data_IF_915063840118
#
_entry.id   IF_915063840118
#
_cell.length_a   1.000
_cell.length_b   1.000
_cell.length_c   1.000
_cell.angle_alpha   90.00
_cell.angle_beta   90.00
_cell.angle_gamma   90.00
#
_symmetry.space_group_name_H-M   'P 1'
#
loop_
_entity.id
_entity.type
_entity.pdbx_description
1 polymer ?
#
# COMPACT_ATOMS: atom_id res chain seq x y z
N UNK A 1 -33.47 6.46 6.11
CA UNK A 1 -34.19 5.11 7.65
C UNK A 1 -33.44 4.32 7.34
N UNK A 2 -33.58 3.16 6.16
CA UNK A 2 -33.07 1.43 5.93
C UNK A 2 -32.05 1.73 5.86
N UNK A 3 -31.45 2.94 5.18
CA UNK A 3 -29.89 2.71 4.70
C UNK A 3 -28.73 3.01 6.43
N UNK A 4 -29.38 4.63 7.00
CA UNK A 4 -28.74 4.32 8.25
C UNK A 4 -29.01 3.57 9.65
N UNK A 5 -29.57 2.47 9.58
CA UNK A 5 -29.82 1.52 10.33
C UNK A 5 -28.50 0.76 10.14
N UNK A 6 -28.66 0.23 8.93
CA UNK A 6 -27.48 -0.89 8.52
C UNK A 6 -25.90 0.16 8.75
N UNK A 7 -25.74 1.59 8.75
CA UNK A 7 -24.70 1.86 9.10
C UNK A 7 -24.51 2.17 10.81
N UNK A 8 -25.32 1.64 11.47
CA UNK A 8 -25.57 1.74 12.99
C UNK A 8 -25.07 0.36 13.14
N UNK A 9 -25.49 -0.19 12.52
CA UNK A 9 -25.35 -2.25 12.88
C UNK A 9 -23.59 -2.38 12.33
N UNK A 10 -23.42 -1.32 11.51
CA UNK A 10 -21.88 -1.70 11.18
C UNK A 10 -21.01 -0.85 12.20
N UNK A 11 -21.32 -0.35 12.94
CA UNK A 11 -20.60 -0.13 14.42
C UNK A 11 -20.02 -1.41 14.75
N UNK A 12 -20.30 -1.93 14.52
CA UNK A 12 -19.93 -3.84 15.13
C UNK A 12 -18.84 -3.63 16.10
N UNK A 13 -18.96 -4.06 17.44
CA UNK A 13 -18.02 -3.91 18.14
C UNK A 13 -16.73 -4.77 17.50
N UNK A 14 -15.78 -3.80 17.37
CA UNK A 14 -14.32 -4.38 16.68
C UNK A 14 -14.05 -5.50 17.26
N UNK A 15 -14.18 -6.67 16.85
CA UNK A 15 -14.00 -7.92 17.64
C UNK A 15 -12.33 -8.04 17.65
N UNK A 16 -12.26 -9.07 18.86
CA UNK A 16 -10.48 -9.06 19.24
C UNK A 16 -10.11 -9.95 17.46
N UNK A 17 -10.70 -10.50 16.57
CA UNK A 17 -10.69 -11.02 15.53
C UNK A 17 -10.52 -9.57 14.34
N UNK A 18 -10.80 -8.58 14.34
CA UNK A 18 -10.66 -7.39 13.73
C UNK A 18 -9.31 -6.70 13.45
N UNK A 19 -8.73 -6.53 15.16
CA UNK A 19 -7.34 -6.29 15.60
C UNK A 19 -6.35 -7.32 15.27
N UNK A 20 -6.59 -8.93 15.69
CA UNK A 20 -6.08 -9.37 15.15
C UNK A 20 -5.66 -9.83 13.82
N UNK A 21 -6.80 -10.03 12.90
CA UNK A 21 -6.34 -9.90 11.59
C UNK A 21 -5.64 -8.47 10.72
N UNK A 22 -5.89 -7.36 11.30
CA UNK A 22 -4.87 -5.95 11.33
C UNK A 22 -3.99 -6.62 11.66
N UNK A 23 -3.30 -6.74 12.63
CA UNK A 23 -1.69 -6.77 13.21
C UNK A 23 -1.30 -8.37 12.49
N UNK A 24 -2.00 -9.11 12.06
CA UNK A 24 -1.49 -9.73 10.82
C UNK A 24 -1.17 -9.31 9.56
N UNK A 25 -2.01 -8.72 9.21
CA UNK A 25 -1.81 -7.99 7.53
C UNK A 25 -1.02 -6.93 7.89
N UNK A 26 -0.78 -6.16 8.83
CA UNK A 26 0.37 -5.47 9.20
C UNK A 26 2.06 -6.21 8.83
N UNK A 27 1.57 -6.86 9.79
CA UNK A 27 3.17 -8.29 9.76
C UNK A 27 3.28 -8.64 8.25
N UNK A 28 2.57 -9.13 7.82
CA UNK A 28 2.39 -9.81 6.01
C UNK A 28 3.55 -8.82 5.45
N UNK A 29 2.72 -7.95 5.16
CA UNK A 29 3.30 -6.52 4.39
C UNK A 29 4.31 -5.96 4.89
N UNK A 30 5.06 -5.59 6.21
CA UNK A 30 6.09 -5.45 6.24
C UNK A 30 7.65 -5.67 6.16
N UNK A 31 7.66 -6.88 5.58
CA UNK A 31 9.20 -7.39 5.06
C UNK A 31 10.11 -7.95 6.44
N UNK A 32 9.16 -7.54 7.48
CA UNK A 32 10.03 -7.82 9.03
C UNK A 32 10.62 -9.54 8.95
N UNK A 33 10.04 -10.10 8.28
CA UNK A 33 10.55 -11.81 8.58
C UNK A 33 10.81 -12.51 6.81
N UNK A 34 11.49 -11.71 5.97
CA UNK A 34 11.74 -11.78 5.10
C UNK A 34 13.33 -12.71 5.11
N UNK A 35 14.01 -12.22 6.08
CA UNK A 35 15.45 -12.99 6.30
C UNK A 35 15.43 -14.29 7.27
N UNK A 36 13.96 -14.92 8.08
CA UNK A 36 13.64 -15.51 9.24
C UNK A 36 13.95 -16.88 8.47
N UNK A 37 14.96 -17.56 9.44
CA UNK A 37 15.47 -19.05 8.98
C UNK A 37 14.03 -19.70 9.42
N UNK A 38 13.08 -19.63 9.88
CA UNK A 38 11.72 -20.38 10.70
C UNK A 38 10.76 -20.31 10.05
N UNK A 39 9.71 -20.42 11.05
CA UNK A 39 8.29 -21.01 10.27
C UNK A 39 8.21 -19.53 10.35
N UNK A 40 8.53 -18.55 11.03
CA UNK A 40 7.90 -16.91 10.75
C UNK A 40 7.84 -16.64 9.02
N UNK A 41 8.90 -17.19 8.55
CA UNK A 41 8.83 -16.80 6.96
C UNK A 41 7.41 -17.03 6.30
N UNK A 42 6.53 -17.72 6.82
CA UNK A 42 5.61 -18.04 6.41
C UNK A 42 4.34 -16.79 6.70
N UNK A 43 4.86 -15.90 7.48
CA UNK A 43 4.43 -14.09 7.84
C UNK A 43 4.70 -13.32 7.04
N UNK A 44 5.27 -13.16 5.94
CA UNK A 44 5.85 -12.49 5.18
C UNK A 44 5.65 -12.52 3.84
N UNK A 45 5.17 -11.54 3.05
CA UNK A 45 4.77 -11.56 1.80
C UNK A 45 5.38 -12.06 0.89
N UNK A 46 6.60 -11.16 0.32
CA UNK A 46 7.86 -11.83 -0.44
C UNK A 46 8.18 -13.33 -0.11
N UNK A 47 8.31 -14.10 1.25
CA UNK A 47 8.59 -14.97 0.77
C UNK A 47 7.17 -15.70 0.92
N UNK A 48 6.41 -15.64 0.80
CA UNK A 48 5.04 -16.30 0.50
C UNK A 48 4.72 -16.23 -1.11
N UNK A 49 5.17 -15.27 -1.39
CA UNK A 49 5.12 -15.06 -3.35
C UNK A 49 6.46 -16.17 -4.09
N UNK A 50 7.34 -15.98 -3.31
CA UNK A 50 8.52 -16.87 -3.81
C UNK A 50 9.05 -15.95 -4.79
N UNK A 51 9.89 -16.33 -5.66
CA UNK A 51 10.57 -16.25 -6.27
C UNK A 51 10.04 -16.07 -8.05
N UNK A 52 9.26 -15.97 -8.12
CA UNK A 52 8.59 -16.11 -9.33
C UNK A 52 8.80 -14.94 -10.32
N UNK A 53 9.22 -15.46 -12.00
CA UNK A 53 10.21 -14.91 -12.60
C UNK A 53 11.73 -14.93 -12.55
N UNK A 54 12.58 -15.50 -11.40
CA UNK A 54 14.04 -15.66 -11.48
C UNK A 54 13.70 -17.07 -11.81
N UNK A 55 14.64 -17.53 -13.01
CA UNK A 55 15.12 -19.06 -13.96
C UNK A 55 16.56 -19.28 -13.19
N UNK A 56 17.74 -18.42 -12.81
CA UNK A 56 18.82 -18.39 -12.47
C UNK A 56 19.84 -17.29 -12.24
N UNK A 57 20.47 -17.39 -11.37
CA UNK A 57 21.29 -16.39 -10.82
C UNK A 57 21.65 -15.28 -11.78
N UNK A 58 20.76 -14.02 -11.47
CA UNK A 58 20.93 -12.97 -12.49
C UNK A 58 20.30 -12.93 -13.99
N UNK A 59 19.38 -14.23 -14.35
CA UNK A 59 18.60 -14.61 -15.27
C UNK A 59 17.16 -14.35 -14.66
N UNK A 60 16.11 -13.72 -14.95
CA UNK A 60 14.90 -13.39 -14.74
C UNK A 60 13.96 -13.47 -15.71
N UNK A 61 12.80 -13.15 -15.87
CA UNK A 61 11.86 -13.07 -17.05
C UNK A 61 12.14 -11.80 -18.08
N UNK A 62 12.72 -10.77 -17.66
CA UNK A 62 12.92 -10.04 -18.40
C UNK A 62 14.09 -10.27 -19.66
N UNK A 63 15.10 -11.06 -19.39
CA UNK A 63 16.15 -11.62 -20.36
C UNK A 63 17.44 -10.25 -20.19
N UNK A 64 18.11 -10.53 -21.04
CA UNK A 64 19.68 -9.55 -21.07
C UNK A 64 19.18 -9.27 -22.59
N UNK A 65 19.27 -7.98 -22.67
CA UNK A 65 19.50 -7.17 -23.72
C UNK A 65 18.40 -6.63 -24.13
N UNK A 66 17.26 -6.40 -23.87
CA UNK A 66 16.42 -5.99 -24.17
C UNK A 66 16.08 -4.75 -23.51
N UNK A 67 15.77 -3.99 -24.20
CA UNK A 67 15.23 -2.58 -23.64
C UNK A 67 14.35 -1.66 -23.93
N UNK A 68 13.10 -1.41 -23.45
CA UNK A 68 11.48 -0.63 -23.68
C UNK A 68 10.53 -2.00 -23.81
N UNK A 69 9.49 -1.44 -24.24
CA UNK A 69 8.62 -2.57 -24.71
C UNK A 69 8.24 -3.97 -23.90
N UNK A 70 9.15 -5.03 -24.36
CA UNK A 70 9.38 -6.45 -24.41
C UNK A 70 9.70 -6.63 -22.77
N UNK A 71 10.50 -6.11 -21.94
CA UNK A 71 11.12 -5.41 -21.13
C UNK A 71 10.31 -5.59 -19.93
N UNK A 72 9.16 -4.10 -20.36
CA UNK A 72 8.39 -3.70 -19.36
C UNK A 72 7.42 -4.45 -19.47
N UNK A 73 6.91 -5.18 -20.28
CA UNK A 73 6.04 -6.52 -20.72
C UNK A 73 6.27 -8.03 -19.27
N UNK A 74 7.43 -8.17 -19.88
CA UNK A 74 8.21 -9.49 -18.64
C UNK A 74 7.85 -8.70 -17.35
N UNK A 75 8.35 -7.72 -17.21
CA UNK A 75 8.50 -7.34 -15.56
C UNK A 75 7.07 -7.16 -15.34
N UNK A 76 6.04 -6.45 -15.97
CA UNK A 76 4.59 -6.63 -15.59
C UNK A 76 4.02 -7.92 -15.30
N UNK A 77 4.24 -8.73 -15.96
CA UNK A 77 4.18 -10.29 -15.50
C UNK A 77 4.68 -11.15 -14.48
N UNK A 78 6.10 -10.27 -13.97
CA UNK A 78 6.58 -10.97 -12.54
C UNK A 78 5.31 -9.85 -11.59
N UNK A 79 4.84 -9.14 -11.58
CA UNK A 79 3.75 -8.72 -10.57
C UNK A 79 2.43 -9.06 -10.60
N UNK A 80 2.00 -10.35 -10.93
CA UNK A 80 0.45 -10.64 -11.08
C UNK A 80 0.97 -11.45 -9.69
N UNK A 81 0.83 -12.12 -9.25
CA UNK A 81 1.05 -13.28 -8.04
C UNK A 81 1.36 -12.68 -6.55
N UNK A 82 2.06 -11.74 -6.67
CA UNK A 82 2.18 -10.76 -5.82
C UNK A 82 0.35 -9.87 -5.79
N UNK A 83 0.57 -8.98 -6.66
CA UNK A 83 -0.88 -8.22 -6.91
C UNK A 83 -2.04 -9.89 -6.06
N UNK A 84 -2.19 -10.94 -6.86
CA UNK A 84 -3.25 -11.51 -6.61
C UNK A 84 -3.52 -12.14 -5.31
N UNK A 85 -2.31 -12.45 -4.23
CA UNK A 85 -2.11 -12.85 -3.27
C UNK A 85 -2.62 -11.90 -2.38
N UNK A 86 -1.80 -10.70 -2.68
CA UNK A 86 -1.78 -9.84 -1.58
C UNK A 86 -3.47 -8.88 -1.44
N UNK A 87 -4.33 -9.25 -3.15
CA UNK A 87 -5.52 -8.60 -2.65
C UNK A 87 -6.28 -10.00 -2.07
N UNK A 88 -6.35 -10.86 -1.96
CA UNK A 88 -6.73 -12.21 -1.59
C UNK A 88 -6.33 -12.21 0.43
N UNK A 89 -5.18 -11.31 0.92
CA UNK A 89 -5.09 -11.42 2.48
C UNK A 89 -5.91 -10.28 2.78
N UNK A 90 -6.38 -9.06 1.86
CA UNK A 90 -7.05 -7.97 2.19
C UNK A 90 -8.45 -8.44 2.06
N UNK A 91 -8.72 -8.98 1.37
CA UNK A 91 -10.49 -9.58 1.47
C UNK A 91 -10.47 -10.25 2.20
N UNK A 92 -9.96 -11.54 2.95
CA UNK A 92 -10.17 -11.87 3.78
C UNK A 92 -9.99 -11.17 4.98
N UNK A 93 -9.25 -10.02 5.46
CA UNK A 93 -9.26 -9.33 6.90
C UNK A 93 -9.71 -8.60 6.62
N UNK A 94 -10.45 -7.90 5.48
CA UNK A 94 -11.42 -7.22 5.53
C UNK A 94 -13.31 -7.39 6.09
N UNK A 95 -13.19 -9.28 5.64
CA UNK A 95 -14.44 -9.88 6.21
C UNK A 95 -13.84 -9.86 7.31
N UNK A 96 -13.33 -9.75 8.25
CA UNK A 96 -12.68 -10.15 9.81
C UNK A 96 -12.83 -8.97 10.31
N UNK A 97 -13.00 -8.07 9.74
CA UNK A 97 -13.66 -6.70 9.96
C UNK A 97 -12.18 -5.88 10.18
N UNK A 98 -10.95 -5.85 9.73
CA UNK A 98 -9.42 -5.31 10.08
C UNK A 98 -9.43 -4.16 9.85
N UNK A 99 -10.67 -3.47 8.44
CA UNK A 99 -10.48 -2.09 8.12
C UNK A 99 -11.31 -1.41 9.29
N UNK A 100 -12.40 -2.05 9.97
CA UNK A 100 -13.04 -1.20 10.98
C UNK A 100 -12.02 -0.79 12.11
N UNK A 101 -10.90 -2.10 12.44
CA UNK A 101 -9.76 -1.80 13.59
C UNK A 101 -8.38 -0.54 12.62
N UNK A 102 -8.32 -0.71 11.18
CA UNK A 102 -7.37 -0.46 10.52
C UNK A 102 -7.84 1.49 10.27
N UNK A 103 -9.01 1.44 10.81
CA UNK A 103 -9.82 2.81 10.59
C UNK A 103 -9.77 3.47 12.36
N UNK A 104 -9.70 3.11 13.21
CA UNK A 104 -9.72 3.38 14.46
C UNK A 104 -8.20 3.87 15.11
N UNK A 105 -7.54 2.80 14.31
CA UNK A 105 -5.30 2.98 14.40
C UNK A 105 -5.04 4.19 13.93
N UNK A 106 -5.44 4.05 12.54
CA UNK A 106 -4.95 5.17 11.46
C UNK A 106 -5.55 6.45 11.66
N UNK A 107 -6.59 6.86 11.62
CA UNK A 107 -7.52 8.03 12.02
C UNK A 107 -6.38 9.04 12.86
N UNK A 108 -6.19 8.33 13.68
CA UNK A 108 -4.89 9.64 14.54
C UNK A 108 -3.96 9.98 14.29
N UNK A 109 -3.31 9.35 13.66
CA UNK A 109 -2.31 9.74 12.43
C UNK A 109 -2.61 10.34 11.02
N UNK A 110 -3.75 9.04 10.31
CA UNK A 110 -3.52 9.56 9.11
C UNK A 110 -4.52 11.52 8.95
N UNK A 111 -4.89 11.49 9.56
CA UNK A 111 -6.24 13.04 9.91
C UNK A 111 -5.44 13.81 10.25
N UNK A 112 -4.33 14.05 11.11
CA UNK A 112 -3.70 15.17 11.00
C UNK A 112 -2.61 15.26 10.35
N UNK A 113 -1.95 14.14 9.60
CA UNK A 113 -0.44 14.63 9.01
C UNK A 113 -1.18 14.41 7.35
N UNK A 114 -2.37 14.30 6.78
CA UNK A 114 -2.18 14.58 5.74
C UNK A 114 -4.25 14.53 5.06
N UNK A 115 -4.71 14.45 6.28
CA UNK A 115 -6.53 15.04 5.98
C UNK A 115 -6.99 14.02 5.52
N UNK A 116 -6.43 12.63 5.48
CA UNK A 116 -7.30 11.33 5.00
C UNK A 116 -7.98 10.65 5.78
N UNK A 117 -8.28 9.99 6.08
CA UNK A 117 -9.34 9.14 7.12
C UNK A 117 -8.89 7.76 7.35
N UNK A 118 -8.93 7.11 8.36
CA UNK A 118 -8.16 6.39 9.00
C UNK A 118 -8.70 4.61 8.09
N UNK A 119 -9.81 4.50 7.16
CA UNK A 119 -9.86 4.14 6.34
C UNK A 119 -9.20 3.26 5.67
N UNK A 120 -8.31 4.24 5.30
CA UNK A 120 -7.29 4.14 3.94
C UNK A 120 -6.05 4.00 5.15
N UNK A 121 -5.86 3.66 6.42
CA UNK A 121 -4.85 2.89 6.92
C UNK A 121 -4.07 1.82 6.42
N UNK A 122 -4.88 0.77 5.91
CA UNK A 122 -4.30 -0.81 5.22
C UNK A 122 -3.46 -0.47 3.89
N UNK A 123 -4.51 0.72 3.12
CA UNK A 123 -3.71 0.97 1.90
C UNK A 123 -3.18 1.80 2.31
N UNK A 124 -2.67 2.54 3.17
CA UNK A 124 -1.40 3.19 3.44
C UNK A 124 -0.09 2.46 3.47
N UNK A 125 0.12 1.53 4.55
CA UNK A 125 0.74 0.38 4.66
C UNK A 125 1.24 -0.22 3.63
N UNK A 126 -0.24 -0.55 2.72
CA UNK A 126 0.23 -1.75 1.27
C UNK A 126 1.11 -0.78 0.71
N UNK A 127 1.04 0.02 0.48
CA UNK A 127 1.73 1.19 -0.66
C UNK A 127 3.61 1.54 -0.37
N UNK A 128 3.58 0.57 0.70
CA UNK A 128 4.77 0.86 0.69
C UNK A 128 5.58 -0.72 0.08
N UNK A 129 4.58 -1.83 0.22
CA UNK A 129 5.41 -3.26 -0.84
C UNK A 129 4.51 -3.07 -1.82
N UNK A 130 3.48 -2.78 -2.39
CA UNK A 130 2.46 -2.97 -3.50
C UNK A 130 1.68 -1.50 -3.67
N UNK A 131 1.89 -0.72 -4.81
CA UNK A 131 1.24 0.27 -5.14
C UNK A 131 -0.20 0.11 -5.69
N UNK A 132 0.28 -1.32 -6.42
CA UNK A 132 -0.83 -1.99 -7.05
C UNK A 132 -2.15 -1.99 -6.35
N UNK A 133 -1.87 -2.44 -4.94
CA UNK A 133 -2.83 -2.92 -4.18
C UNK A 133 -3.57 -1.98 -3.23
N UNK A 134 -2.39 -1.03 -3.24
CA UNK A 134 -2.89 0.09 -2.05
C UNK A 134 -3.93 1.00 -3.06
N UNK A 135 -3.37 1.02 -4.45
CA UNK A 135 -5.07 1.63 -5.43
C UNK A 135 -5.88 0.90 -5.63
N UNK A 136 -5.89 -0.16 -5.30
CA UNK A 136 -7.04 -1.13 -5.53
C UNK A 136 -8.03 -0.67 -4.78
N UNK A 137 -7.18 -0.77 -3.19
CA UNK A 137 -8.10 -0.79 -2.09
C UNK A 137 -8.43 0.81 -2.02
N UNK A 138 -7.83 1.96 -2.10
CA UNK A 138 -8.42 3.05 -2.70
C UNK A 138 -9.33 3.24 -3.72
N UNK A 139 -9.59 2.71 -4.60
CA UNK A 139 -10.54 2.69 -5.40
C UNK A 139 -12.01 2.04 -4.76
N UNK A 140 -11.44 0.72 -3.83
CA UNK A 140 -12.70 -0.03 -3.63
C UNK A 140 -13.23 1.31 -2.28
N UNK A 141 -12.23 2.01 -1.60
CA UNK A 141 -12.86 2.81 -0.51
C UNK A 141 -14.01 3.60 -0.59
N UNK A 142 -13.24 4.29 -2.06
CA UNK A 142 -14.39 5.53 -2.80
C UNK A 142 -15.79 4.91 -3.26
N UNK A 143 -15.80 3.58 -3.89
CA UNK A 143 -16.58 3.28 -4.49
C UNK A 143 -17.74 2.82 -3.35
N UNK A 144 -17.17 2.08 -2.30
CA UNK A 144 -18.19 2.03 -1.01
C UNK A 144 -18.38 3.96 -0.36
N UNK A 145 -17.91 4.64 -0.76
CA UNK A 145 -18.42 5.97 -0.02
C UNK A 145 -17.71 5.95 1.37
N UNK A 146 -16.91 5.48 1.72
CA UNK A 146 -15.59 5.56 3.04
C UNK A 146 -14.87 6.63 2.39
N UNK A 147 -14.47 6.82 1.36
CA UNK A 147 -14.01 8.53 1.42
C UNK A 147 -14.05 9.09 0.16
N UNK A 148 -13.96 10.11 0.55
CA UNK A 148 -14.87 11.33 -0.20
C UNK A 148 -13.58 11.35 -1.72
N UNK A 149 -14.01 11.81 -2.88
CA UNK A 149 -13.43 12.44 -3.88
C UNK A 149 -12.25 12.97 -3.69
N UNK A 150 -12.56 13.92 -3.13
CA UNK A 150 -11.38 15.26 -2.44
C UNK A 150 -10.21 14.45 -1.53
N UNK A 151 -10.78 13.63 -0.54
CA UNK A 151 -9.38 12.87 0.33
C UNK A 151 -9.14 11.59 -0.62
N UNK A 152 -9.59 10.85 -1.53
CA UNK A 152 -8.86 9.75 -2.35
C UNK A 152 -8.12 10.86 -3.54
N UNK A 153 -8.44 11.85 -3.84
CA UNK A 153 -7.12 12.82 -4.76
C UNK A 153 -6.02 12.73 -3.93
N UNK A 154 -6.00 13.34 -2.54
CA UNK A 154 -5.14 13.93 -2.06
C UNK A 154 -4.30 12.18 -1.41
N UNK A 155 -4.92 10.95 -1.33
CA UNK A 155 -4.11 9.85 -1.06
C UNK A 155 -3.60 9.53 -2.42
N UNK A 156 -3.99 9.72 -3.55
CA UNK A 156 -3.01 9.32 -4.76
C UNK A 156 -1.99 9.89 -5.11
N UNK A 157 -2.03 11.29 -4.67
CA UNK A 157 -1.14 11.90 -4.95
C UNK A 157 0.24 11.32 -3.59
N UNK A 158 -0.25 10.77 -2.35
CA UNK A 158 0.68 9.81 -1.56
C UNK A 158 0.87 8.82 -2.35
N UNK A 159 0.48 8.14 -2.80
CA UNK A 159 0.47 6.84 -3.20
C UNK A 159 1.02 7.00 -4.83
N UNK A 160 1.16 8.11 -5.24
CA UNK A 160 2.16 7.93 -6.96
C UNK A 160 3.60 8.85 -6.30
N UNK A 161 3.59 9.38 -5.05
CA UNK A 161 4.91 9.88 -4.70
C UNK A 161 6.04 8.69 -4.61
N UNK A 162 7.17 8.49 -4.77
CA UNK A 162 7.78 7.35 -4.50
C UNK A 162 6.99 5.97 -4.27
N UNK A 163 6.20 5.80 -4.49
CA UNK A 163 5.98 4.12 -3.86
C UNK A 163 6.86 2.74 -5.00
N UNK A 164 7.01 3.27 -5.87
CA UNK A 164 7.68 2.82 -6.97
C UNK A 164 9.10 2.53 -6.61
N UNK A 165 9.66 3.38 -6.52
CA UNK A 165 11.01 3.86 -5.97
C UNK A 165 11.36 3.30 -4.35
N UNK A 166 10.69 2.96 -3.44
CA UNK A 166 10.48 2.52 -2.34
C UNK A 166 10.10 0.91 -2.25
N UNK A 167 9.29 0.68 -3.05
CA UNK A 167 9.11 -0.71 -3.30
C UNK A 167 10.35 -1.15 -4.42
N UNK A 168 11.57 -0.71 -5.34
CA UNK A 168 12.35 -1.18 -6.01
C UNK A 168 13.51 -1.46 -4.84
N UNK A 169 13.79 -0.09 -3.84
CA UNK A 169 14.05 0.17 -2.68
C UNK A 169 14.08 -1.39 -1.78
N UNK A 170 13.27 -2.20 -1.54
CA UNK A 170 13.12 -3.29 -0.98
C UNK A 170 13.65 -4.59 -1.30
N UNK A 171 12.59 -4.57 -2.83
CA UNK A 171 12.47 -5.88 -3.27
C UNK A 171 13.73 -5.83 -4.06
N UNK A 172 14.26 -5.24 -5.07
CA UNK A 172 15.11 -5.51 -5.95
C UNK A 172 16.62 -5.01 -5.94
N UNK A 173 17.05 -4.27 -4.93
CA UNK A 173 18.33 -3.86 -4.79
C UNK A 173 18.87 -2.93 -6.23
N UNK A 174 17.44 -2.00 -6.51
CA UNK A 174 17.29 -1.50 -7.93
C UNK A 174 19.08 -0.77 -8.11
N UNK A 175 18.78 -0.73 -9.56
CA UNK A 175 20.13 -0.22 -9.83
C UNK A 175 20.22 1.35 -9.54
N UNK A 176 19.90 1.77 -8.74
CA UNK A 176 20.49 2.89 -7.97
C UNK A 176 20.99 2.54 -6.45
N UNK A 177 20.41 1.53 -6.31
CA UNK A 177 21.24 1.19 -4.35
C UNK A 177 22.62 0.88 -4.50
N UNK A 178 23.61 0.51 -5.45
CA UNK A 178 24.80 0.90 -5.46
C UNK A 178 25.90 1.94 -6.09
N UNK A 179 24.95 2.73 -6.43
CA UNK A 179 24.85 4.36 -6.28
C UNK A 179 25.05 4.96 -5.13
N UNK A 180 23.71 5.04 -4.26
CA UNK A 180 23.61 5.46 -3.40
C UNK A 180 24.51 5.11 -2.00
N UNK A 181 25.04 6.57 -1.22
CA UNK A 181 26.31 5.96 -0.41
C UNK A 181 25.29 5.74 1.04
N UNK A 182 24.07 6.12 0.89
CA UNK A 182 22.73 5.93 2.14
C UNK A 182 22.63 4.52 2.17
N UNK A 183 22.81 4.30 3.70
CA UNK A 183 21.38 2.70 4.17
C UNK A 183 20.24 2.66 3.33
N UNK A 184 19.32 1.82 3.12
CA UNK A 184 18.05 1.61 3.05
C UNK A 184 16.73 2.03 3.92
N UNK A 185 17.22 1.71 4.90
CA UNK A 185 16.47 2.51 5.85
C UNK A 185 16.27 4.10 6.02
N UNK A 186 17.16 4.82 6.01
CA UNK A 186 17.24 6.22 5.61
C UNK A 186 16.58 6.67 4.49
N UNK A 187 16.60 5.88 3.33
CA UNK A 187 15.95 6.20 1.82
C UNK A 187 15.20 6.11 2.17
N UNK A 188 14.02 5.11 2.57
CA UNK A 188 12.69 5.08 2.69
C UNK A 188 12.13 6.04 3.96
N UNK A 189 12.92 6.31 4.76
CA UNK A 189 11.57 7.80 5.65
C UNK A 189 12.27 9.05 4.54
N UNK A 190 13.65 9.15 4.26
CA UNK A 190 13.55 9.91 2.91
C UNK A 190 12.72 10.41 2.20
N UNK A 191 11.85 9.25 1.91
CA UNK A 191 11.20 8.76 0.96
C UNK A 191 9.50 9.14 0.79
N UNK A 192 9.54 8.47 1.96
CA UNK A 192 8.08 8.88 2.92
C UNK A 192 7.88 9.92 3.56
N UNK A 193 9.04 10.82 3.90
CA UNK A 193 8.45 12.59 3.82
C UNK A 193 8.23 13.01 2.69
N UNK A 194 8.91 12.74 1.19
CA UNK A 194 8.28 13.22 0.13
C UNK A 194 6.63 12.76 -0.45
N UNK A 195 5.92 11.59 0.43
CA UNK A 195 4.86 11.18 -0.40
C UNK A 195 3.96 12.03 1.35
N UNK A 196 4.28 12.12 2.14
CA UNK A 196 3.54 12.94 3.33
C UNK A 196 3.34 14.33 2.55
N UNK A 197 4.65 15.01 1.65
CA UNK A 197 4.73 16.55 1.66
C UNK A 197 3.86 16.33 -0.15
N UNK A 198 3.77 15.32 -0.49
CA UNK A 198 3.43 15.18 -1.82
C UNK A 198 1.39 14.96 -1.72
N UNK A 199 1.32 14.77 -0.75
CA UNK A 199 -0.04 14.84 -0.20
C UNK A 199 -1.05 15.77 0.28
N UNK A 200 0.00 16.50 1.24
CA UNK A 200 -0.04 17.80 1.41
C UNK A 200 -0.19 18.84 1.06
N UNK A 201 0.43 18.77 -0.09
CA UNK A 201 0.34 19.69 -1.51
C UNK A 201 -1.00 19.61 -2.04
N UNK A 202 -1.23 18.76 -2.60
CA UNK A 202 -2.55 17.96 -3.29
C UNK A 202 -3.82 18.45 -2.30
N UNK A 203 -3.77 18.20 -0.92
CA UNK A 203 -4.59 19.11 -0.09
C UNK A 203 -4.95 20.71 -0.39
N UNK A 204 -3.45 21.25 -0.47
CA UNK A 204 -3.55 22.85 -0.71
C UNK A 204 -4.13 22.99 -1.92
N UNK A 205 -3.80 22.37 -2.86
CA UNK A 205 -4.69 22.58 -4.18
C UNK A 205 -6.21 22.22 -4.40
N UNK A 206 -6.47 21.02 -3.78
CA UNK A 206 -7.69 21.06 -3.92
C UNK A 206 -8.31 21.64 -2.43
N UNK A 207 -7.52 22.50 -1.88
CA UNK A 207 -9.03 23.50 -0.63
C UNK A 207 -8.77 24.95 -1.65
N UNK A 208 -7.81 25.03 -2.34
CA UNK A 208 -7.96 26.00 -2.96
C UNK A 208 -9.13 26.02 -4.18
N UNK A 209 -9.13 24.78 -4.96
CA UNK A 209 -9.94 24.90 -6.20
C UNK A 209 -11.33 25.00 -5.63
N UNK A 210 -11.62 24.16 -3.95
CA UNK A 210 -12.84 24.67 -3.58
C UNK A 210 -13.37 25.85 -3.37
N UNK A 211 -12.10 26.94 -2.41
CA UNK A 211 -12.67 28.28 -2.03
C UNK A 211 -12.64 29.32 -3.16
N UNK A 212 -11.81 28.70 -4.71
CA UNK A 212 -11.81 29.66 -5.93
C UNK A 212 -12.98 29.74 -7.25
N UNK A 213 -14.21 28.53 -6.14
CA UNK A 213 -15.17 28.37 -7.61
C UNK A 213 -15.28 27.91 -8.55
N UNK A 214 -13.95 27.68 -8.93
CA UNK A 214 -13.79 26.87 -10.19
C UNK A 214 -14.79 25.54 -10.48
N UNK A 215 -15.91 25.80 -10.97
CA UNK A 215 -16.59 25.18 -12.09
C UNK A 215 -17.22 23.97 -11.54
#
# INVERSE_FOLDING_TARGET
MRKEEKNREQEHRIGIEGWGSLFLLIILFSGIFTNSGNFLKAFDLSNLIGSFGIIADGLNFEGQGGVGAREGFMFALTLIPTTCVSVGFVHVCEDMGAMEAARKFFTPLLRPLMGIPGTSGIAFVASFTSSDVASFMTKKAYQQGEITDRERTIFVAYQYAASAVIINTISTQAPLLPIIKLAVGPVIVYLWIFKVLGANIMRLVVKKEAEGGAV
#
